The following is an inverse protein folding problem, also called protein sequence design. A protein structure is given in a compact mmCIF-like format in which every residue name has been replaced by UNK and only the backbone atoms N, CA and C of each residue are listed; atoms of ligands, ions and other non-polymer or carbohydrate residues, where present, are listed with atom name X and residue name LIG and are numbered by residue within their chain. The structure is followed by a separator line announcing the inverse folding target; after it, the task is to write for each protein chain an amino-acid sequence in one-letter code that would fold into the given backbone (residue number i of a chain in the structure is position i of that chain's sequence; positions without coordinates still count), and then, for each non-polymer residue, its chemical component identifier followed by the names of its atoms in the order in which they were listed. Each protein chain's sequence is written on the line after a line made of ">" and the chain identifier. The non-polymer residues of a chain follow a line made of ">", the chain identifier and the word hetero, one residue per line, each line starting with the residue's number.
data_IF_376398870721
#
_entry.id   IF_376398870721
#
_cell.length_a   1.000
_cell.length_b   1.000
_cell.length_c   1.000
_cell.angle_alpha   90.00
_cell.angle_beta   90.00
_cell.angle_gamma   90.00
#
_symmetry.space_group_name_H-M   'P 1'
#
loop_
_entity.id
_entity.type
_entity.pdbx_description
1 polymer ?
#
# COMPACT_ATOMS: atom_id res chain seq x y z
N UNK A 1 -64.35 2.11 -38.89
CA UNK A 1 -63.70 2.49 -40.06
C UNK A 1 -62.80 3.65 -39.36
N UNK A 2 -61.24 3.21 -39.25
CA UNK A 2 -60.31 3.91 -38.52
C UNK A 2 -60.44 5.61 -39.07
N UNK A 3 -59.88 6.24 -38.02
CA UNK A 3 -60.02 8.03 -38.32
C UNK A 3 -58.64 8.55 -38.53
N UNK A 4 -58.12 8.51 -39.70
CA UNK A 4 -56.53 9.00 -40.18
C UNK A 4 -56.30 10.42 -39.65
N UNK A 5 -55.50 10.43 -39.15
CA UNK A 5 -54.66 11.46 -38.03
C UNK A 5 -53.61 12.06 -39.22
N UNK A 6 -53.62 13.08 -39.81
CA UNK A 6 -52.67 14.08 -40.95
C UNK A 6 -51.64 14.52 -39.82
N UNK A 7 -50.35 13.70 -40.34
CA UNK A 7 -49.11 14.24 -39.13
C UNK A 7 -49.11 15.70 -40.41
N UNK A 8 -48.70 16.65 -39.44
CA UNK A 8 -48.33 18.06 -40.29
C UNK A 8 -46.29 17.49 -40.47
N UNK A 9 -46.07 17.75 -41.68
CA UNK A 9 -44.53 18.06 -42.62
C UNK A 9 -44.50 19.50 -41.69
N UNK A 10 -43.70 19.29 -40.36
CA UNK A 10 -43.01 20.45 -40.36
C UNK A 10 -42.21 21.05 -41.20
N UNK A 11 -41.70 22.48 -41.78
CA UNK A 11 -41.28 22.72 -43.14
C UNK A 11 -39.42 22.95 -42.65
N UNK A 12 -38.76 22.66 -43.68
CA UNK A 12 -37.28 22.30 -43.72
C UNK A 12 -36.55 23.48 -42.77
N UNK A 13 -37.35 24.81 -42.54
CA UNK A 13 -36.68 25.51 -42.05
C UNK A 13 -36.47 26.00 -40.38
N UNK A 14 -37.77 24.88 -40.29
CA UNK A 14 -37.70 25.19 -38.28
C UNK A 14 -36.98 24.09 -37.81
N UNK A 15 -36.97 22.81 -38.52
CA UNK A 15 -36.40 21.65 -38.19
C UNK A 15 -34.31 22.14 -37.92
N UNK A 16 -33.92 23.05 -38.60
CA UNK A 16 -32.91 23.71 -38.98
C UNK A 16 -32.64 24.58 -37.31
N UNK A 17 -33.70 25.29 -36.89
CA UNK A 17 -33.75 26.40 -35.89
C UNK A 17 -33.99 25.60 -34.97
N UNK A 18 -34.71 24.24 -34.32
CA UNK A 18 -34.61 23.24 -33.43
C UNK A 18 -33.27 22.54 -33.20
N UNK A 19 -32.64 22.46 -34.54
CA UNK A 19 -31.55 21.72 -34.36
C UNK A 19 -29.88 22.66 -33.64
N UNK A 20 -30.41 23.93 -33.94
CA UNK A 20 -29.23 24.75 -33.88
C UNK A 20 -29.68 25.24 -32.43
N UNK A 21 -30.81 25.49 -31.52
CA UNK A 21 -31.69 25.43 -30.59
C UNK A 21 -30.66 24.44 -29.40
N UNK A 22 -30.12 23.10 -30.17
CA UNK A 22 -30.36 21.84 -29.78
C UNK A 22 -28.28 21.97 -29.61
N UNK A 23 -27.91 22.57 -30.15
CA UNK A 23 -26.36 22.75 -30.11
C UNK A 23 -26.01 23.85 -29.19
N UNK A 24 -27.44 24.69 -29.47
CA UNK A 24 -26.72 25.90 -28.11
C UNK A 24 -27.22 25.59 -26.84
N UNK A 25 -27.84 24.59 -26.47
CA UNK A 25 -28.38 24.02 -25.06
C UNK A 25 -27.03 23.20 -25.18
N UNK A 26 -26.54 22.36 -25.75
CA UNK A 26 -25.75 21.65 -25.41
C UNK A 26 -24.20 22.26 -24.95
N UNK A 27 -23.69 23.37 -25.82
CA UNK A 27 -22.50 24.33 -25.62
C UNK A 27 -22.80 24.82 -24.60
N UNK A 28 -24.05 25.19 -24.06
CA UNK A 28 -24.30 25.48 -22.44
C UNK A 28 -24.02 25.13 -21.17
N UNK A 29 -24.30 23.53 -21.63
CA UNK A 29 -24.22 22.39 -21.02
C UNK A 29 -22.16 22.34 -20.71
N UNK A 30 -22.06 22.19 -21.66
CA UNK A 30 -20.84 22.09 -21.37
C UNK A 30 -19.77 23.07 -20.66
N UNK A 31 -20.22 24.70 -20.90
CA UNK A 31 -19.98 25.47 -20.10
C UNK A 31 -20.02 25.63 -19.09
N UNK A 32 -21.21 24.82 -18.58
CA UNK A 32 -21.43 24.69 -16.66
C UNK A 32 -20.41 23.74 -15.91
N UNK A 33 -19.77 22.67 -17.18
CA UNK A 33 -18.71 21.41 -16.50
C UNK A 33 -17.25 22.01 -16.34
N UNK A 34 -17.01 23.52 -16.56
CA UNK A 34 -15.44 23.57 -16.85
C UNK A 34 -15.36 24.44 -15.27
N UNK A 35 -16.60 25.13 -14.70
CA UNK A 35 -16.79 25.70 -13.40
C UNK A 35 -16.14 25.43 -11.90
N UNK A 36 -15.43 24.17 -11.98
CA UNK A 36 -14.84 23.81 -10.70
C UNK A 36 -13.59 22.83 -10.75
N UNK A 37 -12.70 23.54 -11.25
CA UNK A 37 -11.47 23.20 -10.86
C UNK A 37 -10.53 23.98 -10.29
N UNK A 38 -10.02 23.70 -8.96
CA UNK A 38 -9.27 24.72 -8.13
C UNK A 38 -7.85 24.76 -8.82
N UNK A 39 -7.51 26.12 -8.40
CA UNK A 39 -5.93 26.53 -9.78
C UNK A 39 -5.21 25.49 -9.17
N UNK A 40 -4.31 25.12 -10.63
CA UNK A 40 -3.27 24.31 -10.69
C UNK A 40 -2.21 24.69 -10.09
N UNK A 41 -1.69 24.78 -8.77
CA UNK A 41 -0.53 24.89 -8.26
C UNK A 41 0.53 24.30 -8.76
N UNK A 42 1.24 24.60 -10.03
CA UNK A 42 2.29 24.53 -10.59
C UNK A 42 2.98 23.44 -9.73
N UNK A 43 3.29 21.73 -9.79
CA UNK A 43 4.66 21.38 -9.26
C UNK A 43 5.72 21.72 -9.10
N UNK A 44 6.42 22.78 -8.45
CA UNK A 44 8.02 23.19 -9.42
C UNK A 44 8.50 21.69 -8.39
N UNK A 45 9.58 20.67 -9.40
CA UNK A 45 10.09 19.66 -9.40
C UNK A 45 10.89 19.89 -7.95
N UNK A 46 10.47 19.62 -6.78
CA UNK A 46 10.98 19.22 -5.42
C UNK A 46 11.35 17.77 -5.03
N UNK A 47 12.14 17.17 -6.10
CA UNK A 47 12.79 15.69 -5.48
C UNK A 47 12.03 15.31 -4.47
N UNK A 48 10.82 15.34 -4.02
CA UNK A 48 10.34 14.27 -3.00
C UNK A 48 10.72 13.08 -2.82
N UNK A 49 11.37 12.13 -2.53
CA UNK A 49 11.85 10.92 -2.51
C UNK A 49 10.75 10.57 -0.70
N UNK A 50 9.53 10.17 -1.07
CA UNK A 50 8.72 9.46 -0.39
C UNK A 50 9.39 8.15 0.10
N UNK A 51 10.38 8.26 1.10
CA UNK A 51 11.07 6.44 2.09
C UNK A 51 10.54 7.32 2.94
N UNK A 52 9.53 6.02 3.85
CA UNK A 52 8.87 5.88 5.23
C UNK A 52 9.99 6.01 6.22
N UNK A 53 10.90 7.16 5.99
CA UNK A 53 11.87 7.11 7.12
C UNK A 53 12.20 8.42 7.03
N UNK A 54 12.15 9.72 7.23
CA UNK A 54 12.48 11.10 7.35
C UNK A 54 14.25 10.65 7.47
N UNK A 55 15.54 10.81 6.48
CA UNK A 55 16.83 10.72 6.47
C UNK A 55 16.64 12.39 6.55
N UNK A 56 16.59 12.94 7.74
CA UNK A 56 17.18 14.02 8.33
C UNK A 56 18.74 14.10 7.63
N UNK A 57 18.59 14.74 6.63
CA UNK A 57 20.32 15.39 5.80
C UNK A 57 20.19 16.29 6.34
N UNK A 58 21.35 16.34 7.51
CA UNK A 58 21.69 17.60 8.28
C UNK A 58 22.87 17.95 7.29
N UNK A 59 23.04 19.41 6.93
CA UNK A 59 23.57 20.17 5.76
C UNK A 59 24.74 19.37 6.28
N UNK A 60 25.54 18.48 5.65
CA UNK A 60 27.28 18.91 5.97
C UNK A 60 27.89 19.51 5.38
N UNK A 61 27.26 21.28 5.12
CA UNK A 61 27.94 22.55 5.15
C UNK A 61 27.20 23.39 5.80
N UNK A 62 28.13 24.66 6.25
CA UNK A 62 27.56 25.78 6.96
C UNK A 62 27.06 26.91 5.36
N UNK A 63 25.94 27.44 5.76
CA UNK A 63 25.36 28.51 4.72
C UNK A 63 26.75 29.08 4.47
N UNK A 64 27.22 29.30 3.10
CA UNK A 64 28.35 30.03 2.48
C UNK A 64 27.86 31.26 2.27
N UNK A 65 28.03 32.11 3.02
CA UNK A 65 28.14 33.43 2.70
C UNK A 65 29.79 34.29 2.17
N UNK A 66 29.89 34.22 0.35
CA UNK A 66 31.09 34.95 0.54
C UNK A 66 31.53 36.35 0.89
N UNK A 67 32.40 37.15 0.81
CA UNK A 67 33.67 36.92 0.83
C UNK A 67 34.55 36.49 1.49
N UNK A 68 35.69 35.33 1.40
CA UNK A 68 36.91 35.62 2.19
C UNK A 68 37.27 35.26 3.37
N UNK A 69 38.92 34.96 3.74
CA UNK A 69 39.44 33.42 3.98
C UNK A 69 39.78 33.27 5.74
N UNK A 70 39.52 32.23 6.14
CA UNK A 70 40.76 31.36 7.17
C UNK A 70 40.68 31.89 8.74
N UNK A 71 39.68 31.59 9.30
CA UNK A 71 40.14 30.62 10.47
C UNK A 71 38.85 30.73 11.87
N UNK A 72 39.14 29.46 12.14
CA UNK A 72 38.31 29.58 13.93
C UNK A 72 37.26 29.68 13.69
N UNK A 73 36.85 28.24 14.81
CA UNK A 73 35.72 27.87 15.17
C UNK A 73 35.21 28.77 16.06
N UNK A 74 33.76 28.54 15.36
CA UNK A 74 32.39 29.39 16.66
C UNK A 74 31.03 29.07 15.92
N UNK A 75 31.22 27.59 15.93
CA UNK A 75 29.60 27.39 16.13
C UNK A 75 29.24 27.44 17.87
N UNK A 76 28.86 29.05 18.51
CA UNK A 76 28.35 28.87 19.57
C UNK A 76 26.95 28.93 19.92
N UNK A 77 26.40 27.88 19.97
CA UNK A 77 25.22 27.12 20.93
C UNK A 77 25.62 26.48 21.98
N UNK A 78 25.36 26.64 23.60
CA UNK A 78 25.72 26.55 24.20
C UNK A 78 26.26 25.16 24.05
N UNK A 79 27.49 25.25 24.87
CA UNK A 79 28.81 24.01 24.99
C UNK A 79 28.01 22.66 25.68
N UNK A 80 27.35 21.90 25.34
CA UNK A 80 26.87 20.74 25.87
C UNK A 80 27.37 19.70 24.56
N UNK A 81 27.22 18.57 25.30
CA UNK A 81 27.13 17.63 23.99
C UNK A 81 25.60 16.89 23.95
N UNK A 82 25.45 16.54 22.75
CA UNK A 82 24.42 16.20 22.27
C UNK A 82 24.56 14.70 21.14
N UNK A 83 23.24 14.12 21.69
CA UNK A 83 23.06 12.70 21.58
C UNK A 83 21.49 12.30 21.37
N UNK A 84 21.39 12.10 19.52
CA UNK A 84 20.06 11.67 19.09
C UNK A 84 19.92 10.45 18.47
N UNK A 85 18.51 9.66 18.03
CA UNK A 85 18.59 8.60 16.90
C UNK A 85 17.59 8.94 16.06
N UNK A 86 18.14 8.52 15.12
CA UNK A 86 16.96 8.29 14.04
C UNK A 86 16.81 6.91 12.94
N UNK A 87 15.52 6.36 13.37
CA UNK A 87 14.70 6.54 13.94
C UNK A 87 14.31 6.26 15.59
N UNK A 88 13.43 7.09 15.58
CA UNK A 88 13.09 7.02 16.85
C UNK A 88 11.79 7.33 17.72
N UNK A 89 11.03 6.71 18.11
CA UNK A 89 10.87 5.04 18.58
C UNK A 89 11.20 4.18 17.68
N UNK A 90 11.85 3.26 17.78
CA UNK A 90 11.75 1.83 17.22
C UNK A 90 11.15 0.73 17.74
N UNK A 91 10.56 -0.28 16.57
CA UNK A 91 9.97 -1.71 17.03
C UNK A 91 10.35 -2.29 17.70
N UNK A 92 10.60 -3.34 18.35
CA UNK A 92 11.08 -4.49 18.92
C UNK A 92 11.98 -5.54 17.62
N UNK A 93 13.21 -5.51 18.00
CA UNK A 93 14.81 -6.23 16.60
C UNK A 93 14.36 -5.05 15.46
N UNK A 94 14.16 -4.17 15.43
CA UNK A 94 14.44 -2.70 14.24
C UNK A 94 15.68 -2.57 14.53
N UNK A 95 16.59 -1.88 13.25
CA UNK A 95 17.92 -0.93 13.81
C UNK A 95 17.34 0.23 14.21
N UNK A 96 18.70 1.37 14.93
CA UNK A 96 18.46 2.64 14.78
C UNK A 96 19.84 3.00 14.76
N UNK A 97 19.97 4.54 14.07
CA UNK A 97 21.00 4.86 14.25
C UNK A 97 21.63 5.86 15.45
N UNK A 98 22.60 6.03 16.26
CA UNK A 98 22.82 6.77 17.19
C UNK A 98 23.95 7.78 16.54
N UNK A 99 23.05 9.15 16.98
CA UNK A 99 24.35 10.25 16.30
C UNK A 99 24.78 11.38 17.61
N UNK A 100 26.07 11.54 17.54
CA UNK A 100 26.70 12.19 18.76
C UNK A 100 27.81 13.87 17.85
N UNK A 101 27.47 14.64 18.81
CA UNK A 101 28.10 15.60 18.50
C UNK A 101 28.57 16.52 19.89
N UNK A 102 29.97 16.81 20.03
CA UNK A 102 30.38 17.76 21.29
C UNK A 102 31.56 18.57 21.06
N UNK A 103 31.95 19.07 21.61
CA UNK A 103 32.74 20.27 21.27
C UNK A 103 34.59 19.44 20.76
N UNK A 104 34.98 20.28 19.96
CA UNK A 104 35.94 19.64 19.67
C UNK A 104 37.53 19.99 20.99
N UNK A 105 37.12 20.82 21.54
CA UNK A 105 38.26 21.08 22.70
C UNK A 105 38.43 20.24 23.40
N UNK A 106 37.78 19.11 23.87
CA UNK A 106 37.57 18.04 24.98
C UNK A 106 38.48 16.58 24.84
N UNK A 107 39.08 16.03 25.88
CA UNK A 107 39.53 15.07 25.83
C UNK A 107 39.00 13.72 26.20
N UNK A 108 39.70 12.71 25.69
CA UNK A 108 38.65 11.01 26.43
C UNK A 108 37.37 11.11 25.95
N UNK A 109 36.42 11.53 24.75
CA UNK A 109 35.12 11.05 24.09
C UNK A 109 35.02 9.59 24.62
N UNK A 110 34.23 9.44 25.18
CA UNK A 110 33.40 7.75 25.26
C UNK A 110 32.31 7.76 25.50
N UNK A 111 31.73 7.04 24.29
CA UNK A 111 30.04 6.43 24.27
C UNK A 111 29.47 5.42 25.50
N UNK A 112 28.90 5.17 26.57
CA UNK A 112 28.75 4.51 27.25
C UNK A 112 27.16 3.91 27.04
N UNK A 113 27.22 2.39 27.34
CA UNK A 113 25.67 2.12 27.21
C UNK A 113 25.48 1.07 27.90
N UNK A 114 24.19 0.47 28.35
CA UNK A 114 24.40 -0.88 29.15
C UNK A 114 25.13 -2.23 28.47
N UNK A 115 26.12 -2.73 29.28
CA UNK A 115 26.50 -3.93 28.54
C UNK A 115 27.94 -3.38 28.08
N UNK A 116 28.28 -2.09 28.16
CA UNK A 116 29.97 -1.54 26.88
C UNK A 116 30.47 -0.37 26.91
N UNK A 117 31.35 0.29 26.85
CA UNK A 117 31.65 1.78 25.92
C UNK A 117 32.61 1.55 25.04
N UNK A 118 32.90 2.66 24.11
CA UNK A 118 33.34 2.79 23.29
C UNK A 118 33.80 4.15 22.99
N UNK A 119 35.38 4.32 22.74
CA UNK A 119 35.87 5.45 22.49
C UNK A 119 35.51 6.14 21.48
N UNK A 120 35.45 7.12 21.16
CA UNK A 120 34.76 7.96 20.28
C UNK A 120 35.39 8.65 19.66
N UNK A 121 35.42 9.83 18.42
CA UNK A 121 35.91 10.93 18.23
C UNK A 121 34.40 12.29 18.64
N UNK A 122 34.95 13.04 18.82
CA UNK A 122 33.56 14.32 19.36
C UNK A 122 32.62 14.33 18.47
N UNK A 123 32.66 13.84 17.41
CA UNK A 123 31.14 13.42 16.62
C UNK A 123 30.84 12.34 15.78
N UNK A 124 30.25 11.96 15.34
CA UNK A 124 29.89 10.64 14.87
C UNK A 124 28.75 9.92 14.83
N UNK A 125 28.48 8.55 14.02
CA UNK A 125 27.48 8.06 14.36
C UNK A 125 27.63 6.66 13.86
N UNK A 126 26.75 5.46 14.70
CA UNK A 126 26.93 3.92 14.51
C UNK A 126 25.40 3.20 14.43
N UNK A 127 25.32 2.23 14.16
CA UNK A 127 23.95 1.60 14.12
C UNK A 127 23.44 1.06 15.33
N UNK A 128 22.94 1.14 15.86
CA UNK A 128 21.84 0.45 17.21
C UNK A 128 21.15 -0.44 17.30
N UNK A 129 21.36 -1.61 17.81
CA UNK A 129 20.43 -3.13 17.76
C UNK A 129 18.76 -2.15 18.61
N UNK A 130 18.03 -2.65 17.93
CA UNK A 130 16.60 -2.12 19.42
C UNK A 130 15.95 -3.51 19.91
N UNK A 131 16.91 -3.93 20.33
CA UNK A 131 16.43 -5.40 21.45
C UNK A 131 15.74 -5.19 23.18
N UNK A 132 15.95 -3.66 23.14
CA UNK A 132 15.32 -3.19 24.41
C UNK A 132 15.96 -1.53 24.42
N UNK A 133 14.86 -0.92 25.34
CA UNK A 133 15.27 0.65 25.28
C UNK A 133 16.28 1.11 26.45
N UNK A 134 17.22 1.47 25.71
CA UNK A 134 18.88 1.38 26.25
C UNK A 134 19.49 3.11 26.56
N UNK A 135 19.63 3.96 27.30
CA UNK A 135 20.06 4.99 27.65
C UNK A 135 21.65 5.05 27.17
N UNK A 136 22.11 5.64 25.95
CA UNK A 136 23.55 5.69 25.69
C UNK A 136 24.18 7.19 26.36
N UNK A 137 25.10 7.35 26.83
CA UNK A 137 25.90 8.39 27.37
C UNK A 137 27.17 8.57 26.99
N UNK A 138 27.16 9.83 26.16
CA UNK A 138 28.51 10.76 25.51
C UNK A 138 29.35 11.34 26.98
N UNK A 139 30.38 10.65 27.00
CA UNK A 139 31.22 11.88 28.02
C UNK A 139 32.65 12.19 27.75
N UNK A 140 32.95 13.24 28.02
CA UNK A 140 34.42 13.88 27.72
C UNK A 140 35.27 14.53 29.21
N UNK A 141 36.33 14.94 28.66
CA UNK A 141 36.99 16.03 29.86
C UNK A 141 37.33 17.63 29.02
N UNK A 142 36.02 18.21 30.00
CA UNK A 142 36.14 19.46 29.30
C UNK A 142 37.89 20.15 29.64
N UNK A 143 37.89 20.65 28.83
CA UNK A 143 39.76 21.54 28.34
C UNK A 143 39.22 22.70 28.87
N UNK A 144 39.28 23.19 30.36
CA UNK A 144 39.06 24.59 30.84
C UNK A 144 40.17 26.12 30.37
N UNK A 145 39.91 26.48 29.29
CA UNK A 145 41.28 27.36 28.73
C UNK A 145 40.76 28.74 29.48
N UNK A 146 42.00 28.33 31.15
CA UNK A 146 42.46 29.26 32.01
C UNK A 146 43.44 29.53 31.65
N UNK A 147 44.41 30.70 31.14
CA UNK A 147 45.57 30.92 30.60
C UNK A 147 46.29 30.84 32.14
N UNK A 148 47.59 30.43 31.62
CA UNK A 148 48.45 30.64 32.93
C UNK A 148 48.49 30.01 34.01
N UNK A 149 49.21 28.79 34.05
CA UNK A 149 49.87 28.62 35.50
C UNK A 149 49.35 28.01 36.57
N UNK A 150 48.78 26.98 36.27
CA UNK A 150 48.46 26.08 37.62
C UNK A 150 48.38 24.35 37.40
N UNK A 151 49.43 23.63 37.94
CA UNK A 151 49.19 22.02 37.82
C UNK A 151 48.24 21.67 38.58
N UNK A 152 47.38 20.85 37.78
CA UNK A 152 46.65 19.71 38.33
C UNK A 152 44.73 20.60 38.55
N UNK A 153 44.48 20.95 37.43
CA UNK A 153 42.99 21.52 37.00
C UNK A 153 42.63 20.49 36.90
N UNK A 154 41.79 19.56 37.83
CA UNK A 154 40.72 18.03 37.18
C UNK A 154 39.97 18.71 35.98
N UNK A 155 40.13 18.72 34.85
CA UNK A 155 38.88 18.50 33.88
C UNK A 155 37.55 18.55 33.95
N UNK A 156 36.59 18.99 34.32
CA UNK A 156 34.86 18.46 34.36
C UNK A 156 34.35 17.79 33.54
N UNK A 157 34.51 16.82 33.98
CA UNK A 157 33.54 15.85 33.27
C UNK A 157 32.19 16.14 32.72
N UNK A 158 31.80 16.23 31.24
CA UNK A 158 30.66 16.92 31.20
C UNK A 158 29.87 15.71 29.99
N UNK A 159 29.34 15.42 30.51
CA UNK A 159 28.04 14.01 30.00
C UNK A 159 26.38 14.50 29.51
N UNK A 160 26.08 14.05 28.53
CA UNK A 160 24.88 14.15 27.93
C UNK A 160 23.91 12.62 27.52
N UNK A 161 22.92 12.06 27.61
CA UNK A 161 22.54 10.96 27.44
C UNK A 161 21.21 11.10 26.69
N UNK A 162 21.00 10.20 26.13
CA UNK A 162 19.71 9.68 25.04
C UNK A 162 19.13 8.47 25.48
N UNK A 163 17.83 8.16 24.86
CA UNK A 163 17.10 6.90 25.16
C UNK A 163 16.88 6.66 23.88
N UNK A 164 16.97 5.37 23.55
CA UNK A 164 16.75 4.88 22.58
C UNK A 164 14.64 4.20 22.54
N UNK A 165 14.52 4.78 22.41
CA UNK A 165 13.08 4.13 22.27
C UNK A 165 12.22 2.68 22.20
N UNK A 166 12.72 1.73 22.23
CA UNK A 166 11.94 0.62 21.57
C UNK A 166 10.74 0.16 22.26
N UNK A 167 10.10 -0.17 21.50
CA UNK A 167 8.51 -0.21 21.75
C UNK A 167 8.71 -1.41 22.16
N UNK A 168 7.46 -1.76 23.11
CA UNK A 168 7.67 -2.97 23.99
C UNK A 168 7.09 -4.22 23.17
N UNK A 169 6.76 -5.49 22.90
CA UNK A 169 6.48 -6.81 22.65
C UNK A 169 4.96 -6.08 22.13
N UNK A 170 4.53 -6.20 21.19
CA UNK A 170 2.96 -5.63 21.17
C UNK A 170 2.75 -4.40 20.39
N UNK A 171 3.33 -3.61 20.47
CA UNK A 171 3.43 -2.37 19.63
C UNK A 171 4.28 -1.92 18.71
N UNK A 172 3.75 -1.27 17.86
CA UNK A 172 4.50 -0.43 16.78
C UNK A 172 4.57 0.80 16.65
N UNK A 173 5.48 1.10 15.51
CA UNK A 173 5.59 3.23 15.80
C UNK A 173 4.74 3.40 14.81
N UNK A 174 3.51 4.38 15.02
CA UNK A 174 2.66 5.07 14.12
C UNK A 174 3.05 6.15 14.29
N UNK A 175 2.88 7.30 13.45
CA UNK A 175 3.23 8.74 13.79
C UNK A 175 4.52 9.43 14.90
N UNK A 176 5.24 8.54 14.86
CA UNK A 176 6.41 8.72 15.84
C UNK A 176 6.17 8.21 17.14
N UNK A 177 5.07 7.29 17.32
CA UNK A 177 4.50 6.96 18.91
C UNK A 177 4.32 5.38 18.75
N UNK A 178 5.04 4.69 20.06
CA UNK A 178 4.48 3.44 20.19
C UNK A 178 2.85 3.20 20.26
N UNK A 179 2.56 2.49 19.39
CA UNK A 179 0.95 2.42 19.53
C UNK A 179 0.82 0.76 19.47
N UNK A 180 -0.22 0.11 20.18
CA UNK A 180 -0.11 -1.34 20.57
C UNK A 180 -0.59 -2.04 18.87
N UNK A 181 0.10 -2.96 18.54
CA UNK A 181 -0.32 -3.57 17.27
C UNK A 181 -1.70 -4.12 17.76
N UNK A 182 -3.13 -3.80 17.37
CA UNK A 182 -4.33 -4.45 17.56
C UNK A 182 -4.10 -6.15 17.33
N UNK A 183 -3.89 -6.35 18.69
CA UNK A 183 -3.97 -8.06 19.29
C UNK A 183 -2.37 -8.23 19.90
N UNK A 184 -1.99 -7.18 20.63
CA UNK A 184 -1.07 -7.96 21.63
C UNK A 184 -0.66 -6.71 22.69
N UNK A 185 -0.77 -7.68 23.84
CA UNK A 185 -1.12 -6.67 25.31
C UNK A 185 0.47 -6.70 25.76
N UNK A 186 1.26 -5.76 26.48
CA UNK A 186 2.59 -5.29 27.31
C UNK A 186 2.82 -7.04 27.92
N UNK A 187 4.19 -6.75 28.17
CA UNK A 187 4.62 -8.03 29.37
C UNK A 187 3.98 -8.47 30.65
N UNK A 188 3.57 -9.01 31.08
CA UNK A 188 2.67 -9.71 32.21
C UNK A 188 1.18 -9.29 31.85
N UNK A 189 0.74 -9.35 30.31
CA UNK A 189 -0.37 -9.24 29.98
C UNK A 189 -0.58 -9.51 29.10
N UNK A 190 -2.23 -10.24 28.99
CA UNK A 190 -3.07 -11.63 27.94
C UNK A 190 -4.58 -10.53 27.58
N UNK A 191 -4.35 -10.62 26.00
CA UNK A 191 -5.81 -10.07 25.40
C UNK A 191 -6.84 -11.07 25.95
N UNK A 192 -7.63 -10.75 26.33
CA UNK A 192 -9.14 -10.47 26.74
C UNK A 192 -9.93 -9.74 25.78
N UNK A 193 -10.72 -10.16 24.65
CA UNK A 193 -11.38 -9.14 23.91
C UNK A 193 -10.33 -8.11 23.17
N UNK A 194 -10.82 -6.86 23.57
CA UNK A 194 -10.07 -5.72 22.92
C UNK A 194 -9.47 -4.97 24.51
N UNK A 195 -9.61 -5.82 25.03
CA UNK A 195 -8.62 -5.58 26.60
C UNK A 195 -7.63 -6.07 26.78
N UNK A 196 -6.59 -6.05 27.64
CA UNK A 196 -5.50 -5.91 27.50
C UNK A 196 -5.37 -6.23 29.89
N UNK A 197 -5.53 -7.82 30.32
CA UNK A 197 -5.77 -8.31 31.57
C UNK A 197 -4.46 -8.46 31.99
N UNK A 198 -4.43 -8.56 32.65
CA UNK A 198 -2.83 -8.95 33.87
C UNK A 198 -2.74 -10.09 34.27
N UNK A 199 -1.99 -11.04 33.92
CA UNK A 199 -1.54 -12.24 34.15
C UNK A 199 -1.39 -12.32 35.89
N UNK A 200 -1.38 -11.55 36.75
CA UNK A 200 -1.53 -11.73 37.84
C UNK A 200 -3.05 -11.43 38.48
N UNK A 201 -3.64 -12.66 38.64
CA UNK A 201 -5.47 -11.97 38.47
C UNK A 201 -5.48 -10.86 40.20
N UNK A 202 -4.96 -10.87 41.07
CA UNK A 202 -4.59 -9.93 41.79
C UNK A 202 -4.33 -8.87 41.66
N UNK A 203 -4.41 -8.32 40.49
CA UNK A 203 -3.98 -6.99 39.47
C UNK A 203 -5.03 -6.80 38.56
N UNK A 204 -5.18 -4.96 38.42
CA UNK A 204 -6.08 -4.64 37.76
C UNK A 204 -4.70 -3.79 36.70
N UNK A 205 -5.22 -3.54 35.42
CA UNK A 205 -4.24 -2.71 34.77
C UNK A 205 -4.58 -1.16 34.90
N UNK A 206 -3.50 -0.53 35.51
CA UNK A 206 -3.63 1.20 35.72
C UNK A 206 -2.59 1.79 35.10
N UNK A 207 -3.03 2.42 34.27
CA UNK A 207 -2.09 2.80 33.32
C UNK A 207 -1.24 2.14 32.82
N UNK A 208 -1.50 1.20 32.09
CA UNK A 208 -0.86 -0.03 31.28
C UNK A 208 0.03 -0.99 32.57
N UNK A 209 -0.27 -0.65 33.74
CA UNK A 209 0.83 -1.38 34.86
C UNK A 209 0.04 -2.22 35.53
N UNK A 210 0.11 -3.37 36.14
CA UNK A 210 -0.82 -4.18 36.71
C UNK A 210 -0.46 -3.69 37.95
N UNK A 211 -1.56 -3.28 38.98
CA UNK A 211 -1.48 -2.93 40.28
C UNK A 211 -2.71 -3.52 41.53
N UNK A 212 -2.54 -4.14 42.63
CA UNK A 212 -3.62 -5.11 42.81
C UNK A 212 -5.03 -4.41 43.46
N UNK A 213 -5.75 -5.30 42.60
CA UNK A 213 -7.38 -4.90 42.42
C UNK A 213 -8.00 -5.43 43.58
N UNK A 214 -7.69 -5.83 44.86
CA UNK A 214 -8.35 -6.46 45.55
C UNK A 214 -9.97 -7.17 45.49
N UNK A 215 -9.58 -7.52 44.38
CA UNK A 215 -10.83 -8.98 44.20
C UNK A 215 -10.04 -10.36 44.30
N UNK A 216 -10.60 -11.80 45.01
CA UNK A 216 -10.37 -12.29 45.42
C UNK A 216 -10.48 -13.42 44.25
N UNK A 217 -11.01 -13.25 43.16
CA UNK A 217 -11.03 -14.27 41.79
C UNK A 217 -11.02 -13.62 40.44
N UNK A 218 -10.61 -13.99 39.52
CA UNK A 218 -10.73 -13.99 38.23
C UNK A 218 -11.32 -15.06 37.47
N UNK A 219 -11.48 -15.08 36.60
CA UNK A 219 -12.62 -16.16 35.51
C UNK A 219 -12.47 -16.08 33.50
N UNK A 220 -12.15 -16.18 33.08
CA UNK A 220 -12.02 -16.22 31.23
C UNK A 220 -11.81 -17.38 30.85
N UNK A 221 -12.29 -16.85 29.26
CA UNK A 221 -12.66 -18.05 28.33
C UNK A 221 -11.67 -17.84 27.12
N UNK A 222 -11.04 -19.09 26.95
CA UNK A 222 -10.22 -19.22 25.49
C UNK A 222 -10.39 -20.11 24.94
N UNK A 223 -10.92 -19.13 23.52
CA UNK A 223 -11.39 -18.17 22.91
C UNK A 223 -12.58 -17.66 23.55
N UNK A 224 -13.07 -16.07 23.82
CA UNK A 224 -14.11 -15.78 24.51
C UNK A 224 -15.15 -16.07 23.62
N UNK A 225 -15.23 -16.57 22.56
CA UNK A 225 -16.29 -16.56 21.34
C UNK A 225 -15.93 -17.52 20.54
N UNK A 226 -17.16 -18.61 20.34
CA UNK A 226 -16.66 -19.99 19.74
C UNK A 226 -17.90 -19.99 18.17
N UNK A 227 -17.80 -20.53 16.92
CA UNK A 227 -19.01 -21.30 16.48
C UNK A 227 -19.57 -22.28 17.31
N UNK A 228 -21.31 -22.26 16.74
CA UNK A 228 -21.73 -24.04 17.50
C UNK A 228 -20.59 -24.80 16.47
N UNK A 229 -20.86 -26.00 18.40
CA UNK A 229 -20.08 -26.84 17.86
C UNK A 229 -18.46 -27.37 17.97
N UNK A 230 -17.82 -26.02 17.97
CA UNK A 230 -15.98 -25.72 18.66
C UNK A 230 -16.22 -25.78 20.25
N UNK A 231 -15.03 -25.47 20.63
CA UNK A 231 -14.98 -25.72 22.10
C UNK A 231 -14.16 -24.96 22.92
N UNK A 232 -14.21 -24.27 23.92
CA UNK A 232 -13.52 -23.14 24.12
C UNK A 232 -13.26 -23.92 26.33
N UNK A 233 -12.33 -23.10 26.36
CA UNK A 233 -11.33 -23.72 27.86
C UNK A 233 -11.87 -22.18 28.72
N UNK A 234 -12.65 -22.61 29.98
CA UNK A 234 -12.69 -21.73 31.04
C UNK A 234 -11.31 -21.96 31.79
N UNK A 235 -10.77 -20.85 32.46
CA UNK A 235 -9.66 -20.32 33.07
C UNK A 235 -10.24 -19.87 34.44
N UNK A 236 -9.75 -20.24 35.60
CA UNK A 236 -10.33 -19.72 36.69
C UNK A 236 -8.59 -19.12 37.85
N UNK A 237 -9.16 -18.43 38.20
CA UNK A 237 -7.85 -17.78 39.64
C UNK A 237 -8.52 -17.68 40.55
N UNK A 238 -8.41 -18.21 42.04
CA UNK A 238 -9.09 -17.89 43.33
C UNK A 238 -7.82 -17.78 44.24
N UNK A 239 -7.91 -16.95 45.24
CA UNK A 239 -7.09 -16.59 46.33
C UNK A 239 -8.25 -17.41 47.19
N UNK A 240 -9.01 -17.97 47.14
CA UNK A 240 -9.45 -18.63 48.72
C UNK A 240 -10.70 -19.40 48.65
N UNK A 241 -10.99 -20.74 48.65
CA UNK A 241 -12.02 -22.03 48.33
C UNK A 241 -13.27 -21.32 47.97
N UNK A 242 -14.06 -21.36 47.03
CA UNK A 242 -15.73 -21.25 47.07
C UNK A 242 -16.48 -22.45 46.11
N UNK A 243 -17.27 -21.71 45.58
CA UNK A 243 -18.64 -22.14 44.65
C UNK A 243 -18.25 -21.66 43.59
N UNK A 244 -18.08 -22.61 42.52
CA UNK A 244 -18.22 -22.42 41.02
C UNK A 244 -19.45 -22.61 40.10
N UNK A 245 -20.68 -21.97 39.70
CA UNK A 245 -22.19 -22.03 39.28
C UNK A 245 -22.14 -22.05 37.65
N UNK A 246 -22.76 -23.01 36.79
CA UNK A 246 -22.83 -23.09 35.77
C UNK A 246 -24.63 -22.88 35.40
N UNK A 247 -25.21 -23.12 34.38
CA UNK A 247 -26.65 -23.03 34.02
C UNK A 247 -26.75 -24.63 34.40
N UNK A 248 -25.98 -25.55 34.64
CA UNK A 248 -27.11 -26.99 35.04
C UNK A 248 -26.22 -27.27 36.50
N UNK A 249 -25.51 -26.52 37.26
CA UNK A 249 -25.45 -26.87 38.41
C UNK A 249 -24.46 -26.14 39.10
N UNK A 250 -23.54 -26.88 40.21
CA UNK A 250 -22.32 -26.05 40.90
C UNK A 250 -21.63 -27.09 41.25
N UNK A 251 -20.39 -26.67 41.43
CA UNK A 251 -19.27 -27.47 41.76
C UNK A 251 -18.04 -26.74 42.70
N UNK A 252 -17.83 -27.34 44.34
CA UNK A 252 -16.71 -26.82 45.05
C UNK A 252 -15.40 -26.53 44.31
N UNK A 253 -14.76 -25.39 44.68
CA UNK A 253 -13.46 -24.99 43.87
C UNK A 253 -12.67 -24.37 45.05
N UNK A 254 -11.41 -25.58 45.06
CA UNK A 254 -10.17 -25.00 46.53
C UNK A 254 -8.92 -24.46 45.70
N UNK A 255 -8.66 -24.95 44.54
CA UNK A 255 -7.59 -23.88 43.59
C UNK A 255 -8.37 -23.31 42.16
N UNK A 256 -7.12 -22.56 41.63
CA UNK A 256 -6.95 -22.06 40.65
C UNK A 256 -6.95 -23.24 39.40
N UNK A 257 -7.35 -23.05 38.12
CA UNK A 257 -7.04 -23.89 37.45
C UNK A 257 -7.79 -23.37 35.62
N UNK A 258 -7.68 -24.89 35.50
CA UNK A 258 -8.85 -24.57 34.12
C UNK A 258 -10.05 -25.80 34.34
N UNK A 259 -11.24 -25.57 33.78
CA UNK A 259 -12.30 -27.03 33.36
C UNK A 259 -12.57 -27.03 32.12
N UNK A 260 -14.13 -27.66 31.82
CA UNK A 260 -14.29 -28.63 30.96
C UNK A 260 -14.30 -27.31 30.00
N UNK A 261 -13.75 -28.24 28.72
CA UNK A 261 -13.95 -27.57 26.86
C UNK A 261 -15.11 -27.34 26.51
N UNK A 262 -16.38 -26.47 26.78
CA UNK A 262 -17.43 -26.28 26.43
C UNK A 262 -17.83 -25.92 24.69
N UNK A 263 -18.18 -27.03 23.91
CA UNK A 263 -18.95 -27.29 22.78
C UNK A 263 -20.14 -26.75 22.63
N UNK A 264 -20.27 -26.00 23.63
CA UNK A 264 -22.34 -25.96 23.88
C UNK A 264 -23.15 -25.43 22.82
N UNK A 265 -24.31 -25.48 21.94
CA UNK A 265 -25.11 -25.13 21.31
C UNK A 265 -25.63 -23.39 21.68
N UNK A 266 -25.15 -22.69 22.82
CA UNK A 266 -26.04 -21.78 23.38
C UNK A 266 -24.69 -20.72 23.85
N UNK A 267 -24.72 -20.06 24.12
CA UNK A 267 -23.96 -19.00 25.29
C UNK A 267 -24.04 -19.14 26.56
N UNK A 268 -23.02 -19.50 27.50
CA UNK A 268 -23.19 -19.39 28.89
C UNK A 268 -22.34 -18.80 29.94
N UNK A 269 -22.79 -18.35 30.78
CA UNK A 269 -21.97 -17.42 32.07
C UNK A 269 -21.77 -18.56 33.11
N UNK A 270 -20.44 -18.59 33.53
CA UNK A 270 -20.11 -19.42 34.94
C UNK A 270 -19.94 -18.30 35.97
N UNK A 271 -20.13 -18.30 37.06
CA UNK A 271 -20.13 -17.57 38.17
C UNK A 271 -19.52 -18.28 39.24
N UNK A 272 -18.44 -17.83 39.82
CA UNK A 272 -17.54 -18.06 41.49
C UNK A 272 -18.06 -16.61 42.00
N UNK A 273 -18.49 -17.87 43.06
CA UNK A 273 -18.57 -17.00 44.87
C UNK A 273 -17.52 -17.64 45.64
N UNK A 274 -16.82 -16.59 46.22
CA UNK A 274 -16.02 -16.90 47.19
C UNK A 274 -16.44 -17.15 48.45
N UNK A 275 -15.87 -18.06 49.08
CA UNK A 275 -16.50 -18.66 50.49
C UNK A 275 -15.91 -18.40 51.60
N UNK A 276 -15.06 -17.16 51.56
CA UNK A 276 -14.61 -16.52 52.62
C UNK A 276 -15.15 -14.86 52.85
N UNK A 277 -15.01 -14.38 51.63
CA UNK A 277 -15.03 -12.64 51.50
C UNK A 277 -16.30 -12.62 50.51
N UNK A 278 -17.22 -13.44 50.15
CA UNK A 278 -17.97 -13.33 49.10
C UNK A 278 -18.03 -12.07 47.59
N UNK A 279 -16.46 -12.36 47.54
CA UNK A 279 -16.26 -11.56 46.15
C UNK A 279 -16.68 -13.05 45.01
N UNK A 280 -17.20 -12.20 43.52
CA UNK A 280 -17.95 -12.84 42.35
C UNK A 280 -17.12 -12.32 41.52
N UNK A 281 -17.23 -12.98 40.37
CA UNK A 281 -16.33 -13.30 39.62
C UNK A 281 -17.28 -13.96 38.08
N UNK A 282 -17.37 -13.88 37.07
CA UNK A 282 -18.38 -13.90 35.91
C UNK A 282 -17.29 -14.02 34.32
N UNK A 283 -17.36 -15.10 33.78
CA UNK A 283 -17.08 -15.38 32.70
C UNK A 283 -18.00 -15.71 31.64
N UNK A 284 -18.39 -15.54 30.61
CA UNK A 284 -19.11 -15.20 29.62
C UNK A 284 -18.81 -16.08 28.12
N UNK A 285 -19.01 -17.48 27.81
CA UNK A 285 -18.74 -18.06 26.74
C UNK A 285 -20.13 -17.54 25.74
N UNK A 286 -19.51 -16.85 24.71
CA UNK A 286 -20.21 -16.20 23.55
C UNK A 286 -20.21 -17.58 22.27
N UNK A 287 -21.26 -18.17 22.22
CA UNK A 287 -21.34 -19.24 20.90
C UNK A 287 -22.53 -18.67 19.95
N UNK A 288 -21.93 -18.57 18.98
CA UNK A 288 -22.51 -17.65 17.54
C UNK A 288 -23.31 -18.79 16.65
N UNK A 289 -24.40 -18.76 17.04
CA UNK A 289 -25.29 -19.01 16.23
C UNK A 289 -25.46 -19.10 14.34
N UNK A 290 -26.16 -20.15 13.94
CA UNK A 290 -26.41 -20.30 12.61
C UNK A 290 -26.14 -19.10 11.47
N UNK A 291 -25.06 -19.26 10.78
CA UNK A 291 -24.92 -18.56 10.10
C UNK A 291 -24.03 -16.87 10.28
N UNK A 292 -23.47 -17.03 11.72
CA UNK A 292 -22.37 -16.22 12.01
C UNK A 292 -21.43 -16.73 12.18
N UNK A 293 -20.21 -15.30 12.53
CA UNK A 293 -18.76 -16.07 12.53
C UNK A 293 -18.07 -15.63 13.56
N UNK A 294 -17.29 -15.51 14.25
CA UNK A 294 -16.08 -15.12 15.15
C UNK A 294 -15.59 -14.00 14.10
N UNK A 295 -15.82 -12.59 14.83
CA UNK A 295 -15.03 -11.49 14.36
C UNK A 295 -14.34 -10.36 15.47
N UNK A 296 -13.57 -10.55 15.36
CA UNK A 296 -13.10 -9.59 16.52
C UNK A 296 -13.20 -10.31 18.17
N UNK A 297 -13.67 -11.33 18.09
CA UNK A 297 -14.59 -11.79 19.73
C UNK A 297 -15.86 -11.48 19.60
N UNK A 298 -16.67 -11.21 19.06
CA UNK A 298 -17.89 -10.73 18.58
C UNK A 298 -18.66 -11.83 17.62
N UNK A 299 -19.94 -12.24 17.25
CA UNK A 299 -20.61 -12.77 16.76
C UNK A 299 -21.08 -11.95 15.70
N UNK A 300 -20.41 -11.90 14.57
CA UNK A 300 -20.97 -11.33 13.31
C UNK A 300 -21.70 -12.20 12.42
N UNK A 301 -22.73 -11.69 11.45
CA UNK A 301 -23.28 -12.05 10.13
C UNK A 301 -21.53 -12.85 9.03
N UNK A 302 -21.97 -13.62 8.55
CA UNK A 302 -21.55 -14.30 7.66
C UNK A 302 -21.32 -13.41 6.48
N UNK A 303 -20.49 -12.12 6.42
CA UNK A 303 -21.03 -11.36 5.16
C UNK A 303 -20.64 -12.71 3.98
N UNK A 304 -22.03 -12.45 3.14
CA UNK A 304 -21.98 -13.45 1.82
C UNK A 304 -21.88 -12.22 1.03
N UNK A 305 -20.21 -12.68 1.05
CA UNK A 305 -19.66 -12.21 -0.79
C UNK A 305 -19.80 -13.22 -1.72
N UNK A 306 -20.88 -12.66 -2.36
CA UNK A 306 -20.73 -13.56 -3.69
C UNK A 306 -19.60 -13.28 -4.68
N UNK A 307 -18.50 -14.61 -5.00
CA UNK A 307 -17.58 -13.97 -5.63
C UNK A 307 -17.93 -13.55 -6.95
N UNK A 308 -17.10 -12.44 -7.58
CA UNK A 308 -17.34 -12.47 -8.96
C UNK A 308 -15.96 -11.35 -9.35
N UNK A 309 -16.02 -11.39 -10.21
CA UNK A 309 -15.05 -10.34 -11.63
C UNK A 309 -16.07 -9.19 -10.96
N UNK A 310 -15.05 -8.46 -11.38
CA UNK A 310 -15.19 -7.29 -11.84
C UNK A 310 -14.02 -5.84 -12.26
N UNK A 311 -13.77 -4.73 -13.37
CA UNK A 311 -13.18 -3.94 -13.51
C UNK A 311 -12.92 -2.92 -12.53
N UNK A 312 -11.66 -2.79 -12.50
CA UNK A 312 -10.92 -1.87 -11.38
C UNK A 312 -9.92 -0.98 -12.24
N UNK A 313 -10.16 0.02 -12.84
CA UNK A 313 -9.61 0.57 -14.37
C UNK A 313 -9.58 -0.35 -14.80
N UNK A 314 -8.06 -0.25 -15.55
CA UNK A 314 -8.36 -1.29 -16.84
C UNK A 314 -8.05 -2.65 -16.36
N UNK A 315 -8.25 -2.77 -15.38
CA UNK A 315 -7.21 -4.27 -14.73
C UNK A 315 -8.82 -4.75 -14.15
N UNK A 316 -8.48 -6.27 -14.05
CA UNK A 316 -9.51 -7.05 -13.85
C UNK A 316 -9.41 -7.74 -12.33
N UNK A 317 -10.24 -7.91 -11.75
CA UNK A 317 -10.04 -8.22 -10.08
C UNK A 317 -10.94 -8.72 -9.48
N UNK A 318 -10.81 -10.14 -8.73
CA UNK A 318 -12.23 -10.29 -8.12
C UNK A 318 -12.18 -10.09 -6.67
N UNK A 319 -13.54 -10.22 -6.43
CA UNK A 319 -14.01 -9.81 -4.89
C UNK A 319 -13.96 -11.44 -4.30
N UNK A 320 -13.08 -11.74 -3.17
CA UNK A 320 -13.17 -13.01 -2.13
C UNK A 320 -14.34 -13.20 -1.92
N UNK A 321 -14.16 -14.19 -1.63
CA UNK A 321 -15.39 -15.08 -0.04
C UNK A 321 -14.95 -13.91 1.32
N UNK A 322 -13.86 -13.58 1.45
CA UNK A 322 -13.74 -12.68 2.54
C UNK A 322 -14.06 -11.17 2.29
N UNK A 323 -14.64 -10.76 1.00
CA UNK A 323 -15.24 -9.33 0.44
C UNK A 323 -13.67 -8.85 0.48
N UNK A 324 -12.76 -9.12 -0.19
CA UNK A 324 -11.37 -8.54 -0.41
C UNK A 324 -11.47 -8.41 -1.90
N UNK A 325 -11.02 -7.35 -2.66
CA UNK A 325 -9.98 -7.30 -3.96
C UNK A 325 -9.06 -7.91 -4.12
N UNK A 326 -9.06 -8.99 -4.66
CA UNK A 326 -8.03 -9.23 -5.28
C UNK A 326 -7.52 -9.08 -6.39
N UNK A 327 -6.33 -8.47 -7.12
CA UNK A 327 -6.10 -8.53 -8.47
C UNK A 327 -5.71 -9.63 -9.33
N UNK A 328 -6.70 -10.06 -10.49
CA UNK A 328 -6.18 -10.53 -11.43
C UNK A 328 -5.21 -11.16 -12.58
N UNK A 329 -5.40 -10.30 -12.81
CA UNK A 329 -4.53 -9.97 -14.08
C UNK A 329 -4.46 -8.70 -14.35
N UNK A 330 -3.94 -7.80 -15.58
CA UNK A 330 -3.75 -6.97 -16.26
C UNK A 330 -4.28 -6.82 -17.51
N UNK A 331 -4.88 -6.11 -18.04
CA UNK A 331 -6.03 -5.93 -19.73
C UNK A 331 -5.55 -5.23 -20.07
N UNK A 332 -4.19 -5.41 -21.53
CA UNK A 332 -3.66 -4.84 -22.55
C UNK A 332 -4.31 -4.05 -22.67
N UNK A 333 -5.48 -4.27 -23.58
CA UNK A 333 -6.51 -3.87 -23.86
C UNK A 333 -7.76 -3.24 -22.86
N UNK A 334 -8.08 -3.03 -21.99
CA UNK A 334 -8.91 -2.80 -20.91
C UNK A 334 -9.62 -3.98 -20.59
N UNK A 335 -10.52 -3.05 -19.58
CA UNK A 335 -11.51 -4.34 -18.80
C UNK A 335 -12.44 -3.78 -18.83
N UNK A 336 -13.80 -4.66 -19.15
CA UNK A 336 -15.43 -4.55 -19.16
C UNK A 336 -16.10 -5.47 -18.96
N UNK A 337 -17.36 -5.49 -18.21
CA UNK A 337 -18.51 -6.46 -17.45
C UNK A 337 -17.17 -7.56 -16.73
N UNK A 338 -17.04 -7.12 -15.95
CA UNK A 338 -16.04 -8.24 -15.24
C UNK A 338 -15.17 -9.25 -16.17
N UNK A 339 -14.45 -8.44 -17.34
CA UNK A 339 -13.59 -9.67 -18.27
C UNK A 339 -12.61 -8.89 -18.81
N UNK A 340 -11.23 -9.11 -19.08
CA UNK A 340 -10.63 -8.45 -20.26
C UNK A 340 -11.01 -8.07 -21.68
N UNK A 341 -11.17 -7.14 -22.53
CA UNK A 341 -11.08 -6.83 -23.79
C UNK A 341 -9.84 -7.79 -24.73
N UNK A 342 -10.93 -8.57 -26.00
CA UNK A 342 -9.65 -8.94 -26.30
C UNK A 342 -8.80 -7.95 -27.51
N UNK A 343 -7.49 -8.36 -27.98
CA UNK A 343 -7.29 -7.31 -28.36
C UNK A 343 -8.00 -7.18 -30.06
N UNK A 344 -8.25 -5.70 -30.68
CA UNK A 344 -9.10 -5.12 -31.48
C UNK A 344 -8.28 -5.82 -32.82
N UNK A 345 -9.08 -6.38 -34.84
CA UNK A 345 -9.11 -6.89 -35.41
C UNK A 345 -8.21 -5.94 -35.55
N UNK A 346 -7.42 -6.73 -36.96
CA UNK A 346 -6.37 -6.06 -37.54
C UNK A 346 -7.05 -5.63 -39.28
N UNK A 347 -6.56 -4.87 -40.11
CA UNK A 347 -7.65 -4.01 -40.94
C UNK A 347 -6.44 -3.53 -41.83
N UNK A 348 -6.46 -4.53 -43.23
CA UNK A 348 -5.26 -3.48 -44.19
C UNK A 348 -6.36 -3.53 -45.45
N UNK A 349 -5.75 -2.33 -46.29
CA UNK A 349 -6.00 -2.32 -47.74
C UNK A 349 -5.09 -1.75 -48.85
N UNK A 350 -4.94 -2.16 -50.02
CA UNK A 350 -4.33 -1.86 -51.01
C UNK A 350 -4.53 -1.43 -52.28
N UNK A 351 -3.93 -1.18 -53.34
CA UNK A 351 -4.56 -0.27 -54.29
C UNK A 351 -3.46 0.01 -55.14
N UNK A 352 -3.95 0.04 -56.10
CA UNK A 352 -2.39 0.26 -57.18
C UNK A 352 -3.87 1.47 -58.32
N UNK A 353 -2.60 2.37 -58.79
CA UNK A 353 -3.28 3.60 -59.99
C UNK A 353 -2.53 3.63 -60.09
N UNK A 354 -2.26 4.10 -61.83
CA UNK A 354 -3.33 2.86 -62.16
C UNK A 354 -3.27 1.61 -62.49
N UNK A 355 -4.47 0.84 -62.61
CA UNK A 355 -4.51 -0.79 -62.69
C UNK A 355 -4.41 -1.33 -63.93
N UNK A 356 -4.13 -0.69 -64.61
CA UNK A 356 -4.46 -0.87 -66.28
C UNK A 356 -3.37 0.05 -67.17
N UNK A 357 -2.04 -0.61 -67.74
CA UNK A 357 -0.88 -0.15 -68.19
C UNK A 357 -0.34 -0.59 -69.50
N UNK A 358 -0.15 -0.06 -70.17
CA UNK A 358 0.54 -0.28 -71.79
C UNK A 358 2.17 -1.28 -70.73
N UNK A 359 2.87 -1.81 -71.53
CA UNK A 359 3.42 -2.86 -71.27
C UNK A 359 4.36 -1.77 -71.11
N UNK A 360 5.68 -2.09 -70.10
CA UNK A 360 6.67 -1.11 -69.57
C UNK A 360 6.22 0.18 -68.68
N UNK A 361 4.75 0.13 -68.90
CA UNK A 361 4.66 1.39 -67.76
C UNK A 361 5.01 1.06 -67.11
N UNK A 362 4.91 2.09 -65.04
CA UNK A 362 4.45 1.89 -64.07
C UNK A 362 3.48 2.44 -62.96
N UNK A 363 2.99 1.35 -61.98
CA UNK A 363 2.31 1.94 -61.23
C UNK A 363 2.37 2.08 -59.91
N UNK A 364 1.76 3.41 -59.21
CA UNK A 364 1.66 3.57 -57.85
C UNK A 364 0.95 2.83 -56.74
N UNK A 365 1.57 1.74 -56.04
CA UNK A 365 1.05 0.90 -55.12
C UNK A 365 1.39 1.40 -53.91
N UNK A 366 -0.22 1.84 -53.44
CA UNK A 366 -0.48 2.34 -52.13
C UNK A 366 -1.35 1.19 -51.24
N UNK A 367 -0.98 1.44 -50.18
CA UNK A 367 -1.30 0.52 -48.75
C UNK A 367 -1.51 1.10 -47.01
N UNK A 368 -2.69 0.83 -46.35
CA UNK A 368 -2.30 0.99 -45.13
C UNK A 368 -3.00 0.18 -44.50
N UNK A 369 -2.61 0.28 -43.11
CA UNK A 369 -3.30 -1.08 -42.48
C UNK A 369 -3.28 -0.12 -40.85
N UNK A 370 -4.68 -0.99 -40.33
CA UNK A 370 -4.48 -0.86 -38.70
C UNK A 370 -4.84 -1.65 -37.71
N UNK A 371 -4.30 -1.40 -36.05
CA UNK A 371 -4.45 -2.63 -35.49
C UNK A 371 -3.62 -4.28 -36.31
N UNK A 372 -2.34 -3.74 -36.66
CA UNK A 372 -1.00 -4.56 -36.65
C UNK A 372 0.08 -4.22 -36.48
N UNK A 373 1.04 -5.32 -36.33
CA UNK A 373 2.23 -5.31 -35.72
C UNK A 373 2.86 -4.60 -37.01
N UNK A 374 3.00 -5.30 -38.16
CA UNK A 374 4.16 -5.88 -39.27
C UNK A 374 3.42 -5.82 -40.40
N UNK A 375 3.51 -5.65 -41.25
CA UNK A 375 2.95 -5.51 -42.64
C UNK A 375 4.16 -5.79 -43.64
N UNK A 376 3.87 -6.54 -45.12
CA UNK A 376 4.75 -6.91 -46.34
C UNK A 376 3.87 -6.64 -47.10
N UNK A 377 4.24 -6.11 -48.41
CA UNK A 377 3.85 -6.55 -49.83
C UNK A 377 4.93 -7.35 -50.73
N UNK A 378 4.18 -8.37 -51.19
CA UNK A 378 4.97 -8.93 -52.36
C UNK A 378 4.58 -8.84 -53.39
N UNK A 379 5.19 -9.13 -54.78
CA UNK A 379 4.34 -9.11 -56.13
C UNK A 379 4.93 -10.07 -56.83
N UNK A 380 4.26 -10.02 -57.98
CA UNK A 380 4.99 -11.57 -58.88
C UNK A 380 5.79 -11.05 -59.55
N UNK A 381 6.15 -9.45 -59.87
CA UNK A 381 7.38 -9.40 -60.87
C UNK A 381 8.44 -8.76 -59.60
N UNK A 382 8.57 -9.66 -58.37
CA UNK A 382 9.51 -9.53 -57.48
C UNK A 382 9.67 -7.75 -56.88
N UNK A 383 8.80 -7.26 -56.62
CA UNK A 383 8.66 -5.90 -56.06
C UNK A 383 8.38 -6.58 -54.57
N UNK A 384 9.22 -5.95 -53.43
CA UNK A 384 8.80 -6.33 -52.29
C UNK A 384 9.26 -4.92 -51.07
N UNK A 385 7.53 -4.65 -50.80
CA UNK A 385 8.30 -3.77 -49.86
C UNK A 385 7.83 -3.39 -48.33
N UNK A 386 7.99 -3.19 -47.14
CA UNK A 386 7.36 -3.13 -45.98
C UNK A 386 7.15 -2.00 -45.32
N UNK A 387 6.42 -2.11 -44.07
CA UNK A 387 5.70 -0.85 -43.40
C UNK A 387 4.60 -1.13 -43.12
N UNK A 388 3.34 -1.01 -42.08
CA UNK A 388 2.18 -1.06 -41.69
C UNK A 388 1.37 0.22 -42.86
N UNK A 389 1.98 1.59 -43.47
CA UNK A 389 1.18 1.85 -44.20
C UNK A 389 2.77 2.35 -45.36
N UNK A 390 2.18 2.86 -46.15
CA UNK A 390 3.48 3.25 -47.66
C UNK A 390 2.90 3.25 -49.26
N UNK A 391 3.48 3.84 -50.03
CA UNK A 391 3.36 4.54 -51.32
C UNK A 391 4.30 4.15 -52.16
N UNK A 392 4.56 3.40 -53.16
CA UNK A 392 5.90 2.77 -53.56
C UNK A 392 5.68 3.05 -55.11
N UNK A 393 6.24 3.14 -56.43
CA UNK A 393 6.05 3.03 -57.31
C UNK A 393 6.77 2.01 -58.10
N UNK A 394 5.86 0.78 -58.64
CA UNK A 394 6.35 -0.25 -59.35
C UNK A 394 7.40 -0.44 -60.24
N UNK A 395 8.48 -1.48 -60.09
CA UNK A 395 9.22 -1.70 -61.75
C UNK A 395 8.27 -1.83 -62.92
N UNK A 396 9.05 -1.54 -63.56
CA UNK A 396 8.43 -1.65 -65.27
C UNK A 396 6.90 -2.57 -65.42
N UNK A 397 5.91 -2.81 -65.60
CA UNK A 397 5.57 -3.70 -66.04
C UNK A 397 5.02 -4.71 -67.13
N UNK A 398 5.86 -6.05 -67.21
CA UNK A 398 5.70 -6.62 -68.70
C UNK A 398 4.50 -7.99 -68.77
N UNK A 399 4.07 -8.17 -67.63
CA UNK A 399 2.79 -8.87 -67.65
C UNK A 399 1.86 -9.05 -66.86
N UNK A 400 0.57 -9.22 -66.36
CA UNK A 400 0.12 -9.32 -65.71
C UNK A 400 0.40 -9.07 -64.33
N UNK A 401 0.74 -8.66 -62.99
CA UNK A 401 1.45 -8.44 -61.93
C UNK A 401 0.31 -8.44 -61.17
N UNK A 402 0.56 -8.96 -59.59
CA UNK A 402 -0.65 -9.31 -58.46
C UNK A 402 0.61 -8.98 -57.56
N UNK A 403 -0.31 -7.60 -56.99
CA UNK A 403 0.59 -7.37 -55.54
C UNK A 403 -0.30 -7.88 -54.31
N UNK A 404 0.58 -8.40 -53.62
CA UNK A 404 -0.43 -9.04 -51.90
C UNK A 404 0.22 -8.29 -50.74
N UNK A 405 -0.46 -7.88 -50.40
CA UNK A 405 -0.03 -7.17 -48.60
C UNK A 405 -0.39 -8.34 -47.69
N UNK A 406 0.45 -8.52 -46.77
CA UNK A 406 0.27 -9.43 -46.04
C UNK A 406 0.84 -8.55 -44.35
N UNK A 407 -0.14 -8.62 -43.73
CA UNK A 407 -0.27 -7.84 -42.05
C UNK A 407 -0.24 -8.92 -40.82
N UNK A 408 0.60 -8.93 -40.06
CA UNK A 408 0.24 -9.66 -38.75
C UNK A 408 -0.55 -8.63 -38.01
N UNK A 409 -1.58 -9.03 -37.66
CA UNK A 409 -2.58 -8.17 -36.12
C UNK A 409 -1.87 -8.30 -34.96
N UNK A 410 -2.21 -7.25 -34.18
CA UNK A 410 -1.86 -7.48 -32.80
C UNK A 410 -2.50 -8.35 -31.68
N UNK A 411 -3.55 -8.79 -32.32
CA UNK A 411 -4.32 -10.08 -32.08
C UNK A 411 -3.39 -11.21 -32.14
N UNK A 412 -2.03 -11.09 -33.14
CA UNK A 412 -1.73 -12.58 -33.93
C UNK A 412 -2.52 -13.20 -34.81
N UNK A 413 -3.66 -12.61 -35.28
CA UNK A 413 -3.74 -13.06 -36.86
C UNK A 413 -3.05 -12.35 -37.58
N UNK A 414 -3.13 -13.26 -38.80
CA UNK A 414 -2.79 -12.63 -40.29
C UNK A 414 -3.50 -12.15 -41.43
N UNK A 415 -3.83 -11.32 -41.95
CA UNK A 415 -4.50 -10.60 -42.58
C UNK A 415 -3.48 -10.59 -44.33
N UNK A 416 -4.74 -10.79 -45.55
CA UNK A 416 -3.77 -10.78 -46.61
C UNK A 416 -5.05 -9.72 -47.43
N UNK A 417 -4.53 -9.41 -48.27
CA UNK A 417 -5.05 -8.43 -49.67
C UNK A 417 -4.44 -8.74 -50.63
N UNK A 418 -4.87 -8.11 -52.16
CA UNK A 418 -4.41 -8.64 -52.97
C UNK A 418 -4.82 -7.11 -54.31
N UNK A 419 -4.10 -6.46 -54.77
CA UNK A 419 -4.90 -5.88 -55.95
C UNK A 419 -3.87 -6.45 -57.36
N UNK A 420 -4.42 -5.98 -58.75
CA UNK A 420 -3.87 -6.47 -59.60
C UNK A 420 -3.59 -5.71 -60.76
N UNK A 421 -2.31 -5.67 -61.20
CA UNK A 421 -2.32 -5.10 -62.34
C UNK A 421 -2.43 -5.99 -63.57
N UNK A 422 -3.11 -5.33 -64.65
CA UNK A 422 -3.44 -5.29 -66.03
C UNK A 422 -2.80 -4.96 -66.72
N UNK A 423 -2.54 -5.62 -68.53
CA UNK A 423 -1.84 -4.62 -69.54
C UNK A 423 -3.02 -4.79 -70.57
N UNK A 424 -2.82 -3.49 -71.25
CA UNK A 424 -4.05 -3.04 -72.41
C UNK A 424 -3.21 -4.05 -73.53
N UNK A 425 -3.72 -5.36 -74.46
CA UNK A 425 -3.29 -5.90 -75.51
C UNK A 425 -3.06 -5.35 -76.49
N UNK A 426 -1.73 -5.11 -77.18
CA UNK A 426 -1.56 -4.77 -77.88
C UNK A 426 -2.12 -5.95 -79.46
N UNK A 427 -2.94 -5.20 -79.80
CA UNK A 427 -3.87 -5.52 -81.06
C UNK A 427 -3.02 -5.84 -82.51
N UNK A 428 -2.21 -6.66 -83.35
CA UNK A 428 -1.79 -6.30 -84.10
C UNK A 428 -2.88 -7.37 -85.29
N UNK A 429 -2.85 -6.54 -86.25
CA UNK A 429 -3.89 -7.31 -87.55
C UNK A 429 -2.79 -7.87 -88.22
N UNK A 430 -3.04 -9.05 -88.55
CA UNK A 430 -1.76 -9.34 -89.53
C UNK A 430 -2.48 -9.93 -90.94
#
# INVERSE_FOLDING_TARGET
>A
MGKHERIALIAPRERLLLFIAGILLLVLFFMQQVGDRAPISSAETRFVEKSLGGLQIVPASCASVPPNPHNGGSCSGNGGCNISFSPDPVALGQSSTVFWNAPSGGSSYTLSYPGGSNPVSNAGSGAVGGESSKTYTLSYRAVSDSGAGSEGGAGNTVSCSAILTVCPAGQTVQNGQCVPTTNQCPSGQHLSGSSCLCDNTNQSPVNGQCINSGKSCSMYWSPSAVVQGQTSTLFWTIAHPGTLYYPGGSFPVSTSGSGPADGGSQSMTYRFVDGTNGDQCSATLTVCPTGQTVQNGQCAPVQQCTPSYFCQGNDLYQKTAQCNNQFVQACAWGCSGGACLPPPAPIAAITASPSLLHVEDTSVISWTSSNTRSCNVTATNYDAWSGTSGTETSKPIVAQTVYTLTCLGVDGSTIMRRVIINIIPNFQET
#
